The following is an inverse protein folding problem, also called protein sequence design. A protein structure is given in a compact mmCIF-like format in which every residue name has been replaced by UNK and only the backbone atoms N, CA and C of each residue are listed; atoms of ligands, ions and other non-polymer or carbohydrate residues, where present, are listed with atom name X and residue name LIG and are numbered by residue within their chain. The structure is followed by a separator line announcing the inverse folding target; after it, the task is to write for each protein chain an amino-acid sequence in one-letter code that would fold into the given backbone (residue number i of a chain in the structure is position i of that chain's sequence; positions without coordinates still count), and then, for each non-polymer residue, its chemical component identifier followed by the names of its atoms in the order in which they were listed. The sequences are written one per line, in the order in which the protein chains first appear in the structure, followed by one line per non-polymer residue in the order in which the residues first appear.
data_IF_535165032855
#
_entry.id   IF_535165032855
#
_cell.length_a   1.000
_cell.length_b   1.000
_cell.length_c   1.000
_cell.angle_alpha   90.00
_cell.angle_beta   90.00
_cell.angle_gamma   90.00
#
_symmetry.space_group_name_H-M   'P 1'
#
loop_
_entity.id
_entity.type
_entity.pdbx_description
1 polymer ?
#
# COMPACT_ATOMS: atom_id res chain seq x y z
N UNK A 1 30.97 12.32 -7.36
CA UNK A 1 30.65 13.19 -5.83
C UNK A 1 30.55 11.64 -4.64
N UNK A 2 31.36 12.63 -3.67
CA UNK A 2 31.46 11.57 -2.51
C UNK A 2 30.04 11.00 -1.58
N UNK A 3 29.87 10.08 -2.04
CA UNK A 3 28.06 9.89 -1.77
C UNK A 3 27.73 8.84 -0.50
N UNK A 4 28.41 9.70 0.57
CA UNK A 4 28.51 9.38 2.21
C UNK A 4 28.26 10.02 3.05
N UNK A 5 27.14 11.07 2.97
CA UNK A 5 26.55 11.91 4.05
C UNK A 5 25.67 11.66 4.97
N UNK A 6 25.40 12.07 6.25
CA UNK A 6 24.57 11.29 7.18
C UNK A 6 24.06 12.58 7.82
N UNK A 7 22.26 12.34 7.58
CA UNK A 7 21.93 13.54 8.42
C UNK A 7 21.02 12.60 9.40
N UNK A 8 21.06 13.19 10.68
CA UNK A 8 20.60 12.61 11.70
C UNK A 8 18.88 13.53 11.78
N UNK A 9 18.21 12.33 12.18
CA UNK A 9 16.73 13.29 12.12
C UNK A 9 16.47 13.16 13.71
N UNK A 10 15.89 14.45 14.11
CA UNK A 10 15.89 14.68 15.35
C UNK A 10 14.34 15.22 15.79
N UNK A 11 13.76 14.54 16.94
CA UNK A 11 12.71 14.65 17.54
C UNK A 11 12.96 15.65 18.82
N UNK A 12 12.57 16.57 18.90
CA UNK A 12 12.47 17.82 20.18
C UNK A 12 14.31 18.02 20.17
N UNK A 13 14.74 18.03 19.46
CA UNK A 13 16.25 18.50 19.84
C UNK A 13 17.21 16.71 19.84
N UNK A 14 16.45 16.15 20.35
CA UNK A 14 17.28 14.43 20.40
C UNK A 14 16.93 13.40 19.14
N UNK A 15 18.45 13.21 18.56
CA UNK A 15 18.50 11.98 17.33
C UNK A 15 17.78 11.17 17.72
N UNK A 16 17.24 10.90 17.03
CA UNK A 16 16.44 9.46 16.98
C UNK A 16 16.96 8.76 16.19
N UNK A 17 17.30 8.90 14.92
CA UNK A 17 17.69 8.10 13.80
C UNK A 17 18.78 8.67 12.43
N UNK A 18 19.77 7.89 12.30
CA UNK A 18 20.61 8.22 11.19
C UNK A 18 20.46 7.94 9.50
N UNK A 19 19.75 9.15 8.80
CA UNK A 19 19.58 8.43 7.59
C UNK A 19 21.16 8.60 6.59
N UNK A 20 21.40 7.69 6.02
CA UNK A 20 22.99 7.45 5.54
C UNK A 20 22.33 7.35 3.81
N UNK A 21 22.85 8.72 3.28
CA UNK A 21 22.69 8.97 1.38
C UNK A 21 23.45 8.07 1.53
N UNK A 22 22.46 7.33 0.14
CA UNK A 22 23.10 6.40 -0.94
C UNK A 22 23.44 6.75 -2.20
N UNK A 23 23.36 5.99 -3.33
CA UNK A 23 24.03 6.38 -4.74
C UNK A 23 23.11 7.69 -4.79
N UNK A 24 23.57 8.43 -6.01
CA UNK A 24 22.68 9.67 -6.51
C UNK A 24 21.24 10.08 -7.07
N UNK A 25 20.69 9.98 -6.60
CA UNK A 25 19.14 10.29 -6.44
C UNK A 25 18.06 10.47 -5.37
N UNK A 26 16.85 11.30 -5.89
CA UNK A 26 16.18 10.85 -4.41
C UNK A 26 16.12 9.54 -4.14
N UNK A 27 16.30 8.97 -2.97
CA UNK A 27 15.60 7.80 -2.15
C UNK A 27 14.81 8.17 -1.17
N UNK A 28 13.72 7.52 -1.30
CA UNK A 28 12.84 7.56 0.27
C UNK A 28 13.49 6.98 1.27
N UNK A 29 13.61 7.90 2.69
CA UNK A 29 13.81 7.52 3.60
C UNK A 29 12.81 7.48 5.16
N UNK A 30 12.80 6.59 5.84
CA UNK A 30 11.54 7.09 6.79
C UNK A 30 12.00 6.97 8.25
N UNK A 31 11.49 7.48 8.83
CA UNK A 31 12.03 7.06 10.27
C UNK A 31 10.21 6.98 11.09
N UNK A 32 10.50 6.14 12.32
CA UNK A 32 9.60 6.00 13.01
C UNK A 32 9.52 7.18 14.11
N UNK A 33 8.85 7.97 14.47
CA UNK A 33 8.81 9.43 15.54
C UNK A 33 8.18 8.72 16.40
N UNK A 34 8.60 9.16 18.12
CA UNK A 34 8.08 8.70 19.69
C UNK A 34 6.90 9.43 19.27
N UNK A 35 6.29 8.54 20.00
CA UNK A 35 4.87 8.95 20.23
C UNK A 35 4.39 9.91 20.81
N UNK A 36 3.66 10.88 20.22
CA UNK A 36 2.97 12.12 20.86
C UNK A 36 1.02 12.13 21.15
N UNK A 37 1.16 13.24 22.41
CA UNK A 37 -0.61 13.66 22.45
C UNK A 37 -1.07 14.07 21.76
N UNK A 38 -2.88 14.25 21.84
CA UNK A 38 -3.09 14.86 20.67
C UNK A 38 -3.12 16.19 20.75
N UNK A 39 -2.82 17.58 20.44
CA UNK A 39 -3.04 18.83 20.54
C UNK A 39 -1.10 18.72 20.84
N UNK A 40 0.01 17.84 21.25
CA UNK A 40 1.02 18.29 21.30
C UNK A 40 2.11 18.85 20.21
N UNK A 41 2.60 20.10 20.24
CA UNK A 41 3.82 20.71 19.54
C UNK A 41 4.77 19.51 19.39
N UNK A 42 5.81 19.36 18.72
CA UNK A 42 6.54 18.67 18.32
C UNK A 42 7.50 19.26 17.35
N UNK A 43 8.95 19.14 17.43
CA UNK A 43 10.00 19.75 16.29
C UNK A 43 10.05 18.68 15.99
N UNK A 44 10.73 18.19 14.78
CA UNK A 44 11.53 17.33 13.73
C UNK A 44 12.40 18.12 12.72
N UNK A 45 13.54 17.70 13.29
CA UNK A 45 14.80 18.21 12.70
C UNK A 45 15.89 17.76 12.05
N UNK A 46 16.36 18.08 11.13
CA UNK A 46 17.26 17.12 10.30
C UNK A 46 18.58 18.05 10.37
N UNK A 47 19.98 17.53 10.82
CA UNK A 47 20.96 17.82 11.30
C UNK A 47 22.68 16.96 10.37
N UNK A 48 22.76 17.41 9.60
CA UNK A 48 23.90 17.39 8.91
C UNK A 48 25.11 16.70 10.08
N UNK A 49 25.30 15.60 9.91
CA UNK A 49 27.07 15.07 10.56
C UNK A 49 27.79 15.07 10.10
N UNK A 50 29.16 15.92 10.31
CA UNK A 50 30.29 16.14 9.80
C UNK A 50 31.35 14.73 9.85
N UNK A 51 31.66 14.03 8.56
CA UNK A 51 32.32 12.76 8.73
C UNK A 51 33.57 13.15 8.99
N UNK A 52 34.21 11.91 9.08
CA UNK A 52 36.14 12.51 9.87
C UNK A 52 36.84 12.64 8.98
N UNK A 53 36.56 13.04 7.58
CA UNK A 53 37.88 13.25 6.33
C UNK A 53 37.78 15.02 5.94
N UNK A 54 37.16 15.42 6.96
CA UNK A 54 37.42 16.54 5.81
C UNK A 54 36.61 17.52 4.89
N UNK A 55 35.91 16.49 4.17
CA UNK A 55 35.57 16.90 3.10
C UNK A 55 34.17 17.65 3.18
N UNK A 56 33.86 18.33 2.56
CA UNK A 56 32.47 18.90 2.22
C UNK A 56 31.45 17.99 1.73
N UNK A 57 30.27 18.10 2.32
CA UNK A 57 29.41 16.92 1.67
C UNK A 57 27.99 17.71 2.09
N UNK A 58 26.89 17.53 1.15
CA UNK A 58 25.59 17.89 0.80
C UNK A 58 24.93 16.46 0.76
N UNK A 59 23.37 16.88 1.31
CA UNK A 59 22.39 15.59 1.60
C UNK A 59 21.29 16.92 1.00
N UNK A 60 20.72 16.59 -0.03
CA UNK A 60 19.40 16.99 -0.24
C UNK A 60 17.73 16.09 0.07
N UNK A 61 17.62 17.28 0.73
CA UNK A 61 16.21 17.05 1.35
C UNK A 61 15.01 17.12 0.82
N UNK A 62 13.55 16.67 -0.09
CA UNK A 62 12.69 16.59 -0.65
C UNK A 62 11.07 15.83 0.02
N UNK A 63 10.27 16.47 -0.05
CA UNK A 63 8.94 15.79 0.20
C UNK A 63 8.72 15.22 1.76
N UNK A 64 9.39 16.36 2.55
CA UNK A 64 8.69 15.65 4.09
C UNK A 64 7.89 15.64 4.15
N UNK A 65 7.07 14.10 4.86
CA UNK A 65 6.03 13.58 5.30
C UNK A 65 5.49 13.52 6.91
N UNK A 66 4.72 13.92 7.73
CA UNK A 66 4.53 13.00 8.67
C UNK A 66 3.05 12.06 8.29
N UNK A 67 3.30 11.28 8.64
CA UNK A 67 1.81 10.40 8.45
C UNK A 67 1.85 9.40 9.96
N UNK A 68 0.69 9.38 10.80
CA UNK A 68 0.16 9.14 11.14
C UNK A 68 0.08 7.14 11.34
N UNK A 69 1.05 6.21 12.36
CA UNK A 69 0.97 4.82 11.94
C UNK A 69 0.22 4.57 13.26
N UNK A 70 -0.64 4.15 13.03
CA UNK A 70 -1.45 3.25 13.79
C UNK A 70 -0.83 1.90 14.56
N UNK A 71 -1.82 1.11 15.20
CA UNK A 71 -1.29 -0.04 15.73
C UNK A 71 -1.03 -1.18 14.55
N UNK A 72 0.21 -1.73 14.46
CA UNK A 72 0.80 -2.44 13.58
C UNK A 72 -0.14 -3.37 13.49
N UNK A 73 -0.83 -3.34 12.15
CA UNK A 73 -1.53 -4.28 11.26
C UNK A 73 -1.10 -5.56 10.58
N UNK A 74 0.21 -4.88 10.03
CA UNK A 74 1.66 -5.95 9.37
C UNK A 74 2.54 -5.88 10.20
N UNK A 75 2.67 -7.19 10.49
CA UNK A 75 4.08 -7.71 11.15
C UNK A 75 5.55 -7.60 9.82
N UNK A 76 6.27 -7.59 10.38
CA UNK A 76 7.84 -7.26 10.00
C UNK A 76 7.48 -6.85 8.04
N UNK A 77 6.86 -5.52 8.08
CA UNK A 77 6.83 -5.02 6.78
C UNK A 77 8.22 -4.45 5.87
N UNK A 78 8.82 -4.37 6.39
CA UNK A 78 10.67 -4.29 5.97
C UNK A 78 10.97 -5.44 6.04
N UNK A 79 10.53 -6.46 6.38
CA UNK A 79 11.27 -7.97 5.33
C UNK A 79 12.47 -8.09 6.44
N UNK A 80 12.78 -7.87 7.39
CA UNK A 80 13.72 -7.87 8.04
C UNK A 80 14.10 -9.21 9.08
N UNK A 81 13.21 -9.82 8.94
CA UNK A 81 13.28 -11.04 9.57
C UNK A 81 12.56 -12.34 8.69
N UNK A 82 13.42 -13.27 8.46
CA UNK A 82 14.52 -13.93 8.98
C UNK A 82 15.94 -13.07 8.46
N UNK A 83 16.72 -12.35 8.94
CA UNK A 83 18.11 -12.42 8.10
C UNK A 83 18.73 -12.96 7.18
N UNK A 84 19.31 -12.99 5.63
CA UNK A 84 19.71 -13.41 4.92
C UNK A 84 21.24 -12.73 4.43
N UNK A 85 22.17 -13.58 4.27
CA UNK A 85 23.10 -12.86 3.41
C UNK A 85 23.49 -12.35 2.84
N UNK A 86 22.35 -12.96 1.79
CA UNK A 86 22.09 -13.12 -0.05
C UNK A 86 20.71 -12.90 -0.28
N UNK A 87 20.21 -14.21 -0.75
CA UNK A 87 18.69 -13.79 -1.14
C UNK A 87 18.27 -15.34 -0.36
N UNK A 88 17.06 -15.35 0.10
CA UNK A 88 16.70 -16.65 0.61
C UNK A 88 15.14 -16.97 -0.37
N UNK A 89 15.35 -17.98 -1.18
CA UNK A 89 13.48 -18.80 -1.22
C UNK A 89 12.87 -19.28 -0.21
N UNK A 90 11.48 -18.75 0.15
CA UNK A 90 10.66 -19.03 1.06
C UNK A 90 11.36 -19.54 2.53
N UNK A 91 11.48 -18.23 3.35
CA UNK A 91 12.51 -18.42 4.52
C UNK A 91 11.50 -18.74 5.34
N UNK A 92 12.24 -20.09 6.17
CA UNK A 92 11.00 -20.26 7.36
C UNK A 92 11.17 -19.42 8.42
N UNK A 93 9.66 -19.38 9.18
CA UNK A 93 10.08 -18.65 10.80
C UNK A 93 10.01 -16.70 10.35
N UNK A 94 9.48 -16.62 8.84
CA UNK A 94 8.96 -15.22 8.39
C UNK A 94 7.63 -15.01 9.19
N UNK A 95 7.36 -13.74 9.40
CA UNK A 95 6.16 -13.08 9.38
C UNK A 95 4.84 -13.47 8.35
N UNK A 96 6.21 -13.34 7.44
CA UNK A 96 4.77 -13.54 6.16
C UNK A 96 5.12 -14.71 5.16
N UNK A 97 4.85 -15.43 4.54
CA UNK A 97 4.51 -16.62 3.96
C UNK A 97 4.66 -16.09 2.23
N UNK A 98 5.91 -17.43 1.89
CA UNK A 98 6.23 -17.02 0.31
C UNK A 98 6.22 -18.38 -0.51
N UNK A 99 5.93 -18.13 -1.99
CA UNK A 99 5.66 -18.82 -2.29
C UNK A 99 7.38 -19.80 -2.67
N UNK A 100 7.11 -20.89 -2.44
CA UNK A 100 8.41 -21.92 -2.52
C UNK A 100 8.45 -22.68 -4.38
N UNK A 101 9.70 -23.17 -5.02
CA UNK A 101 9.82 -23.51 -6.21
C UNK A 101 8.96 -25.10 -6.05
N UNK A 102 8.63 -26.24 -4.74
CA UNK A 102 8.40 -26.92 -4.85
C UNK A 102 6.45 -26.34 -4.67
N UNK A 103 6.13 -25.11 -4.48
CA UNK A 103 4.64 -24.67 -4.50
C UNK A 103 3.96 -24.27 -5.60
N UNK A 104 4.91 -23.73 -6.09
CA UNK A 104 4.39 -23.29 -7.52
C UNK A 104 4.85 -24.80 -8.75
N UNK A 105 5.64 -24.95 -8.83
CA UNK A 105 5.89 -26.58 -9.60
C UNK A 105 6.84 -25.86 -10.67
N UNK A 106 7.40 -25.03 -10.52
CA UNK A 106 8.58 -24.16 -11.10
C UNK A 106 9.53 -23.44 -10.67
N UNK A 107 11.03 -23.61 -10.96
CA UNK A 107 12.13 -23.09 -10.56
C UNK A 107 12.03 -21.59 -10.14
N UNK A 108 11.41 -21.35 -11.29
CA UNK A 108 11.20 -19.74 -12.05
C UNK A 108 10.50 -19.02 -11.56
N UNK A 109 9.46 -20.00 -10.40
CA UNK A 109 8.13 -18.94 -9.76
C UNK A 109 8.57 -19.24 -8.37
N UNK A 110 9.01 -18.30 -7.87
CA UNK A 110 9.08 -18.25 -6.67
C UNK A 110 9.05 -16.85 -5.65
N UNK A 111 9.27 -16.85 -4.48
CA UNK A 111 9.70 -15.46 -3.78
C UNK A 111 10.41 -15.70 -2.30
N UNK A 112 10.55 -14.46 -1.65
CA UNK A 112 11.71 -14.40 -0.83
C UNK A 112 12.01 -12.90 -0.25
N UNK A 113 13.34 -13.48 0.69
CA UNK A 113 13.80 -11.91 1.24
C UNK A 113 15.37 -12.19 0.42
N UNK A 114 15.18 -10.81 0.52
CA UNK A 114 16.76 -10.94 -0.36
C UNK A 114 17.51 -9.18 0.28
N UNK A 115 18.85 -9.32 0.50
CA UNK A 115 19.55 -8.38 1.09
C UNK A 115 20.14 -7.51 -0.27
N UNK A 116 20.26 -6.52 0.10
CA UNK A 116 20.84 -4.93 -0.55
C UNK A 116 21.86 -5.65 -1.80
N UNK A 117 21.86 -5.06 -3.08
CA UNK A 117 23.06 -4.80 -3.94
C UNK A 117 23.49 -6.80 -4.16
N UNK A 118 22.23 -7.77 -4.25
CA UNK A 118 21.86 -8.70 -4.61
C UNK A 118 20.61 -8.87 -5.84
N UNK A 119 20.50 -10.28 -6.24
CA UNK A 119 19.92 -9.54 -7.66
C UNK A 119 18.98 -9.29 -7.94
N UNK A 120 17.80 -9.45 -6.76
CA UNK A 120 16.43 -9.12 -6.66
C UNK A 120 16.46 -7.88 -6.19
N UNK A 121 17.38 -7.63 -5.33
CA UNK A 121 17.13 -5.74 -4.90
C UNK A 121 18.46 -5.43 -4.92
N UNK A 122 18.33 -3.75 -5.55
CA UNK A 122 19.69 -2.99 -5.01
C UNK A 122 19.94 -1.96 -4.31
N UNK A 123 18.55 -0.85 -4.08
CA UNK A 123 18.62 -0.33 -3.05
C UNK A 123 17.61 -0.53 -1.72
N UNK A 124 18.11 -1.19 -1.07
CA UNK A 124 16.71 -1.58 -0.26
C UNK A 124 16.18 0.18 0.97
N UNK A 125 14.83 0.25 0.52
CA UNK A 125 14.32 1.60 1.37
C UNK A 125 14.56 1.46 2.69
N UNK A 126 13.87 0.45 3.35
CA UNK A 126 14.15 -0.11 4.32
C UNK A 126 15.00 -0.69 5.55
N UNK A 127 16.04 -0.68 5.76
CA UNK A 127 17.01 -1.51 7.34
C UNK A 127 17.88 -2.02 5.86
N UNK A 128 17.90 -3.73 6.03
CA UNK A 128 18.98 -4.15 4.96
C UNK A 128 18.50 -5.06 3.70
N UNK A 129 17.24 -5.67 3.38
CA UNK A 129 16.31 -6.33 2.92
C UNK A 129 15.41 -6.20 2.46
N UNK A 130 14.94 -6.82 1.79
CA UNK A 130 13.45 -6.44 0.95
C UNK A 130 12.93 -8.05 1.11
N UNK A 131 11.64 -7.86 0.48
CA UNK A 131 10.82 -8.90 0.03
C UNK A 131 10.84 -8.57 -1.70
N UNK A 132 10.82 -10.43 -2.55
CA UNK A 132 10.79 -10.39 -3.40
C UNK A 132 9.59 -11.06 -4.09
N UNK A 133 9.38 -10.92 -4.89
CA UNK A 133 8.21 -12.03 -6.04
C UNK A 133 8.55 -12.10 -7.34
N UNK A 134 9.28 -13.42 -7.74
CA UNK A 134 9.31 -14.04 -9.23
C UNK A 134 8.20 -14.14 -10.20
N UNK A 135 7.98 -14.07 -11.28
CA UNK A 135 6.57 -14.55 -12.32
C UNK A 135 5.55 -14.11 -11.20
N UNK A 136 4.71 -15.61 -10.80
CA UNK A 136 2.88 -15.36 -10.64
C UNK A 136 3.46 -15.76 -9.34
N UNK A 137 4.67 -15.94 -8.57
CA UNK A 137 4.81 -16.30 -6.84
C UNK A 137 4.21 -14.96 -6.32
N UNK A 138 3.83 -15.40 -5.29
CA UNK A 138 3.36 -14.32 -3.77
C UNK A 138 4.00 -13.91 -2.73
N UNK A 139 3.67 -13.04 -1.88
CA UNK A 139 4.10 -12.93 -0.62
C UNK A 139 3.24 -12.50 0.03
N UNK A 140 2.50 -13.34 1.05
CA UNK A 140 1.53 -12.84 2.03
C UNK A 140 1.60 -13.28 3.83
N UNK A 141 0.37 -12.44 4.10
CA UNK A 141 0.16 -12.69 5.00
C UNK A 141 -1.05 -12.30 5.62
N UNK A 142 -1.26 -13.24 7.00
CA UNK A 142 -2.88 -13.38 7.54
C UNK A 142 -2.23 -12.13 8.43
N UNK A 143 -3.81 -10.92 8.36
CA UNK A 143 -3.47 -9.67 9.21
C UNK A 143 -4.95 -9.56 9.82
N UNK A 144 -4.91 -8.79 11.03
CA UNK A 144 -6.10 -8.24 11.74
C UNK A 144 -5.99 -6.97 11.87
N UNK A 145 -7.27 -6.59 11.77
CA UNK A 145 -7.49 -5.02 12.08
C UNK A 145 -7.99 -4.63 13.80
N UNK A 146 -7.76 -3.78 14.08
CA UNK A 146 -7.72 -3.58 15.48
C UNK A 146 -9.39 -3.18 15.34
N UNK A 147 -9.89 -2.17 14.49
CA UNK A 147 -11.33 -1.41 14.52
C UNK A 147 -11.60 -1.58 13.43
N UNK A 148 -12.80 -1.75 13.22
CA UNK A 148 -14.24 -1.82 11.76
C UNK A 148 -13.82 -0.54 10.98
N UNK A 149 -13.42 -0.44 9.79
CA UNK A 149 -13.55 0.85 8.91
C UNK A 149 -12.36 0.47 7.66
N UNK A 150 -12.38 2.00 6.86
CA UNK A 150 -11.44 1.78 6.01
C UNK A 150 -10.02 2.13 6.18
N UNK A 151 -9.08 1.06 5.52
CA UNK A 151 -7.67 1.55 5.40
C UNK A 151 -6.95 1.58 4.04
N UNK A 152 -5.57 2.04 4.43
CA UNK A 152 -4.73 1.92 3.29
C UNK A 152 -3.42 1.75 3.29
N UNK A 153 -3.25 -0.02 2.39
CA UNK A 153 -1.96 -0.13 2.72
C UNK A 153 -1.00 0.42 1.38
N UNK A 154 0.10 0.86 1.99
CA UNK A 154 1.21 1.71 1.84
C UNK A 154 2.40 0.48 1.38
N UNK A 155 3.30 0.70 0.15
CA UNK A 155 4.23 -0.27 0.36
C UNK A 155 5.56 0.96 -0.57
N UNK A 156 6.81 0.19 -0.83
CA UNK A 156 7.94 0.75 -1.74
C UNK A 156 7.92 -0.62 -2.53
N UNK A 157 8.27 -0.37 -4.10
CA UNK A 157 8.43 -1.39 -5.21
C UNK A 157 9.36 -0.78 -6.26
N UNK A 158 10.28 -2.14 -6.45
CA UNK A 158 10.71 -1.72 -7.50
C UNK A 158 11.38 -2.87 -7.94
N UNK A 159 11.72 -2.86 -9.45
CA UNK A 159 12.20 -3.98 -10.55
C UNK A 159 13.57 -4.61 -10.22
N UNK A 160 13.11 -5.85 -10.48
CA UNK A 160 14.55 -6.52 -10.70
C UNK A 160 15.71 -6.02 -11.97
N UNK A 161 16.67 -5.49 -11.86
CA UNK A 161 17.81 -4.63 -12.79
C UNK A 161 19.01 -5.73 -12.68
N UNK A 162 19.61 -6.36 -11.55
CA UNK A 162 20.84 -6.27 -11.70
C UNK A 162 21.83 -5.16 -12.37
N UNK A 163 21.41 -4.18 -12.28
CA UNK A 163 22.39 -2.96 -12.66
C UNK A 163 21.81 -2.86 -14.67
N UNK A 164 20.89 -3.72 -14.98
CA UNK A 164 20.62 -3.93 -16.49
C UNK A 164 19.03 -4.52 -16.96
N UNK A 165 18.42 -3.46 -17.46
CA UNK A 165 16.96 -3.55 -17.61
C UNK A 165 16.54 -4.26 -18.13
N UNK A 166 16.89 -5.68 -17.93
CA UNK A 166 16.45 -6.62 -18.42
C UNK A 166 15.46 -7.92 -17.82
N UNK A 167 14.84 -7.45 -16.89
CA UNK A 167 13.86 -8.28 -16.12
C UNK A 167 13.02 -7.35 -15.46
N UNK A 168 12.97 -5.85 -16.19
CA UNK A 168 11.76 -5.10 -15.91
C UNK A 168 10.50 -4.95 -15.52
N UNK A 169 9.32 -4.32 -16.22
CA UNK A 169 7.96 -4.71 -16.44
C UNK A 169 7.38 -5.91 -15.33
N UNK A 170 7.79 -6.78 -14.43
CA UNK A 170 7.43 -7.12 -13.58
C UNK A 170 5.86 -6.50 -13.21
N UNK A 171 4.93 -7.37 -13.01
CA UNK A 171 3.31 -6.60 -12.32
C UNK A 171 2.74 -7.40 -11.59
N UNK A 172 2.38 -6.83 -10.39
CA UNK A 172 1.87 -7.91 -9.57
C UNK A 172 0.76 -7.01 -8.61
N UNK A 173 -0.83 -7.96 -8.63
CA UNK A 173 -2.00 -7.29 -8.19
C UNK A 173 -1.45 -7.46 -6.19
N UNK A 174 -2.02 -6.10 -5.63
CA UNK A 174 -2.25 -6.14 -4.28
C UNK A 174 -3.37 -6.63 -3.94
N UNK A 175 -4.10 -7.68 -3.61
CA UNK A 175 -4.77 -8.47 -3.05
C UNK A 175 -5.41 -8.77 -1.39
N UNK A 176 -6.64 -8.81 -1.09
CA UNK A 176 -7.79 -8.79 -0.05
C UNK A 176 -8.38 -9.99 0.39
N UNK A 177 -8.04 -11.46 0.89
CA UNK A 177 -8.45 -12.26 0.89
C UNK A 177 -8.85 -12.74 -0.96
N UNK A 178 -7.80 -12.96 -1.54
CA UNK A 178 -7.53 -13.00 -2.70
C UNK A 178 -8.52 -11.94 -3.84
N UNK A 179 -8.88 -10.86 -3.78
CA UNK A 179 -9.89 -10.01 -4.07
C UNK A 179 -8.86 -8.60 -4.39
N UNK A 180 -8.23 -8.59 -5.59
CA UNK A 180 -7.42 -7.29 -5.95
C UNK A 180 -7.95 -6.18 -6.09
N UNK A 181 -7.17 -5.42 -5.32
CA UNK A 181 -7.44 -4.13 -4.68
C UNK A 181 -6.96 -2.66 -5.75
N UNK A 182 -5.41 -3.42 -5.89
CA UNK A 182 -4.87 -2.60 -7.52
C UNK A 182 -3.64 -3.28 -7.76
N UNK A 183 -3.26 -3.19 -8.72
CA UNK A 183 -2.08 -3.30 -9.70
C UNK A 183 -0.81 -2.65 -9.85
N UNK A 184 0.58 -3.08 -9.84
CA UNK A 184 1.83 -2.19 -9.58
C UNK A 184 2.37 -2.82 -10.89
N UNK A 185 2.67 -2.01 -11.73
CA UNK A 185 3.78 -2.77 -12.78
C UNK A 185 5.28 -1.59 -12.29
N UNK A 186 6.40 -2.47 -11.70
CA UNK A 186 7.72 -1.97 -11.61
C UNK A 186 8.49 -1.98 -13.05
N UNK A 187 9.15 -0.38 -13.19
CA UNK A 187 9.90 -0.57 -14.33
C UNK A 187 11.46 0.12 -13.98
N UNK A 188 11.82 0.35 -13.00
CA UNK A 188 12.74 0.55 -12.66
C UNK A 188 13.48 0.09 -10.85
N UNK A 189 14.75 -0.15 -10.95
CA UNK A 189 15.70 -0.03 -9.35
C UNK A 189 15.41 0.40 -8.59
N UNK A 190 15.13 1.99 -8.50
CA UNK A 190 14.26 3.06 -7.75
C UNK A 190 13.02 2.23 -7.44
N UNK A 191 13.00 2.47 -6.08
CA UNK A 191 11.71 2.22 -5.39
C UNK A 191 10.87 3.50 -5.38
N UNK A 192 9.58 3.08 -5.53
CA UNK A 192 8.63 4.12 -5.54
C UNK A 192 7.29 3.51 -4.29
N UNK A 193 7.05 4.76 -3.83
CA UNK A 193 5.40 4.59 -3.29
C UNK A 193 4.65 4.08 -3.91
N UNK A 194 3.77 2.88 -3.69
CA UNK A 194 2.34 3.10 -4.14
C UNK A 194 1.40 2.48 -2.63
N UNK A 195 0.56 3.16 -2.94
CA UNK A 195 -0.86 3.68 -1.82
C UNK A 195 -2.42 2.49 -2.51
N UNK A 196 -2.69 1.91 -1.92
CA UNK A 196 -4.24 1.33 -2.39
C UNK A 196 -4.99 1.58 -1.07
N UNK A 197 -6.32 1.52 -1.26
CA UNK A 197 -7.20 2.00 -0.38
C UNK A 197 -8.11 0.24 -0.30
N UNK A 198 -7.94 -0.34 1.08
CA UNK A 198 -8.66 -1.68 1.06
C UNK A 198 -10.21 -1.55 1.22
N UNK A 199 -10.57 -2.14 0.54
CA UNK A 199 -12.34 -2.69 0.85
C UNK A 199 -12.42 -2.23 2.67
N UNK A 200 -13.50 -2.08 2.73
CA UNK A 200 -14.30 -2.10 4.28
C UNK A 200 -13.63 -3.19 5.21
N UNK A 201 -13.17 -3.61 6.12
CA UNK A 201 -12.53 -4.25 6.98
C UNK A 201 -13.40 -4.47 8.72
N UNK A 202 -13.78 -5.94 9.03
CA UNK A 202 -14.16 -6.02 10.21
C UNK A 202 -12.82 -6.29 11.34
N UNK A 203 -13.51 -5.70 12.59
CA UNK A 203 -12.03 -5.42 13.47
C UNK A 203 -12.40 -7.10 14.45
N UNK A 204 -11.04 -7.60 14.18
CA UNK A 204 -10.69 -9.29 14.64
C UNK A 204 -11.00 -9.94 13.98
N UNK A 205 -11.39 -9.72 12.79
CA UNK A 205 -11.47 -10.84 11.34
C UNK A 205 -9.70 -11.12 11.10
N UNK A 206 -9.45 -12.05 10.80
CA UNK A 206 -8.08 -12.51 9.83
C UNK A 206 -8.57 -12.27 8.38
N UNK A 207 -7.68 -11.85 7.92
CA UNK A 207 -7.28 -11.39 6.10
C UNK A 207 -6.51 -12.00 5.66
N UNK A 208 -6.30 -12.32 4.51
CA UNK A 208 -5.02 -12.62 3.64
C UNK A 208 -4.96 -11.15 2.88
N UNK A 209 -4.03 -10.91 3.50
CA UNK A 209 -3.07 -9.38 2.32
C UNK A 209 -2.08 -10.10 1.72
N UNK A 210 -2.17 -10.29 0.27
CA UNK A 210 -1.18 -10.86 -0.57
C UNK A 210 -0.23 -9.84 -1.99
N UNK A 211 0.83 -9.66 -1.87
CA UNK A 211 1.52 -9.25 -3.14
C UNK A 211 1.34 -10.66 -3.87
N UNK A 212 0.51 -10.30 -5.21
CA UNK A 212 0.60 -11.37 -6.03
C UNK A 212 0.98 -11.17 -7.48
N UNK A 213 2.04 -11.79 -7.81
CA UNK A 213 2.93 -11.69 -9.64
C UNK A 213 1.68 -12.06 -10.07
N UNK A 214 1.56 -11.40 -11.43
CA UNK A 214 0.53 -11.52 -12.19
C UNK A 214 1.78 -11.87 -13.45
N UNK A 215 2.74 -11.06 -14.23
CA UNK A 215 3.65 -11.55 -14.71
C UNK A 215 3.20 -11.28 -16.72
N UNK A 216 2.26 -10.62 -16.81
CA UNK A 216 1.53 -10.26 -18.02
C UNK A 216 1.89 -10.36 -19.14
N UNK A 217 3.60 -9.87 -18.82
CA UNK A 217 4.38 -9.48 -19.92
C UNK A 217 5.48 -10.41 -20.03
N UNK A 218 5.27 -12.18 -19.30
CA UNK A 218 5.86 -13.04 -19.39
C UNK A 218 7.36 -12.70 -19.18
N UNK A 219 8.41 -14.10 -19.78
CA UNK A 219 9.61 -14.11 -19.17
C UNK A 219 10.18 -13.77 -17.62
N UNK A 220 11.39 -14.13 -17.10
CA UNK A 220 11.92 -13.84 -16.14
C UNK A 220 11.85 -12.43 -15.63
N UNK A 221 10.78 -11.95 -14.89
CA UNK A 221 11.10 -10.73 -14.75
C UNK A 221 10.33 -10.73 -12.83
N UNK A 222 10.68 -10.13 -11.66
CA UNK A 222 10.50 -10.06 -10.72
C UNK A 222 10.54 -8.16 -9.84
N UNK A 223 10.01 -8.29 -9.26
CA UNK A 223 9.83 -7.03 -8.54
C UNK A 223 10.19 -7.59 -6.70
N UNK A 224 10.61 -6.33 -6.60
CA UNK A 224 10.80 -5.97 -4.95
C UNK A 224 10.11 -5.63 -4.10
N UNK A 225 9.53 -5.72 -2.80
CA UNK A 225 8.63 -5.14 -1.83
C UNK A 225 9.20 -5.13 -0.87
N UNK A 226 8.93 -3.49 -0.46
CA UNK A 226 9.38 -3.36 0.95
C UNK A 226 8.43 -2.52 1.77
N UNK A 227 8.35 -2.26 3.24
CA UNK A 227 8.59 -0.79 3.95
C UNK A 227 6.93 -1.14 3.37
N UNK A 228 6.15 -2.30 4.12
CA UNK A 228 4.44 -2.35 3.82
C UNK A 228 3.93 -2.17 4.83
N UNK A 229 3.13 -0.90 5.08
CA UNK A 229 2.22 -0.23 5.87
C UNK A 229 0.99 -0.59 5.95
N UNK A 230 -0.18 -0.25 6.85
CA UNK A 230 -1.43 -0.08 6.84
C UNK A 230 -1.69 1.22 8.10
N UNK A 231 -2.75 1.77 7.30
CA UNK A 231 -2.95 3.03 8.13
C UNK A 231 -4.51 3.11 7.95
N UNK A 232 -4.88 3.29 9.11
CA UNK A 232 -6.45 3.66 9.32
C UNK A 232 -6.60 4.87 8.38
N UNK A 233 -7.68 4.22 7.55
CA UNK A 233 -8.08 6.17 6.89
C UNK A 233 -8.93 6.58 7.91
N UNK A 234 -9.17 7.97 7.98
CA UNK A 234 -10.04 8.86 8.66
C UNK A 234 -11.37 8.25 8.23
N UNK A 235 -12.20 7.92 9.39
CA UNK A 235 -14.14 7.79 9.16
C UNK A 235 -14.28 9.35 8.98
N UNK A 236 -14.51 9.62 7.81
CA UNK A 236 -15.40 11.23 8.11
C UNK A 236 -17.04 10.64 8.76
N UNK A 237 -16.80 11.55 10.06
CA UNK A 237 -17.78 11.15 11.29
C UNK A 237 -18.89 11.48 10.41
N UNK A 238 -19.40 12.79 9.98
CA UNK A 238 -20.28 13.57 8.94
C UNK A 238 -20.14 13.65 7.78
N UNK A 239 -20.61 12.81 6.56
CA UNK A 239 -20.16 12.80 5.47
C UNK A 239 -21.38 14.22 5.15
N UNK A 240 -21.12 15.27 4.88
CA UNK A 240 -21.82 17.01 4.28
C UNK A 240 -22.85 16.03 3.36
N UNK A 241 -23.83 16.23 3.39
CA UNK A 241 -24.71 15.83 2.70
C UNK A 241 -24.62 16.18 1.19
N UNK A 242 -24.97 15.24 -0.04
CA UNK A 242 -24.71 15.42 -0.91
C UNK A 242 -25.50 16.25 -1.22
N UNK A 243 -24.87 17.87 -2.22
CA UNK A 243 -25.47 18.45 -3.15
C UNK A 243 -26.88 18.13 -3.29
N UNK A 244 -27.75 19.00 -3.30
CA UNK A 244 -29.41 18.52 -3.55
C UNK A 244 -29.08 18.64 -5.11
N UNK A 245 -29.99 18.15 -5.36
CA UNK A 245 -29.93 17.55 -7.22
C UNK A 245 -29.06 16.32 -7.73
N UNK A 246 -27.91 16.20 -6.48
CA UNK A 246 -26.78 15.32 -7.17
C UNK A 246 -27.43 14.30 -7.90
N UNK A 247 -27.25 13.64 -9.09
CA UNK A 247 -27.28 12.67 -9.54
C UNK A 247 -26.37 11.56 -10.11
N UNK A 248 -26.02 10.38 -9.43
CA UNK A 248 -25.12 9.54 -9.97
C UNK A 248 -25.59 8.45 -11.39
N UNK A 249 -24.61 8.32 -12.41
CA UNK A 249 -25.09 7.49 -13.29
C UNK A 249 -23.94 5.70 -13.67
N UNK A 250 -24.26 4.77 -12.99
CA UNK A 250 -23.54 3.89 -13.35
C UNK A 250 -23.84 3.08 -14.91
N UNK A 251 -22.79 2.93 -15.58
CA UNK A 251 -22.56 2.23 -17.07
C UNK A 251 -22.61 0.70 -16.54
N UNK A 252 -23.45 0.47 -17.79
CA UNK A 252 -23.35 -1.37 -17.14
C UNK A 252 -21.83 -1.92 -16.77
N UNK A 253 -21.84 -3.02 -15.86
CA UNK A 253 -20.90 -3.39 -15.35
C UNK A 253 -19.98 -2.49 -14.49
N UNK A 254 -20.28 -0.73 -14.11
CA UNK A 254 -19.38 0.07 -13.40
C UNK A 254 -19.91 -0.35 -11.86
N UNK A 255 -18.94 0.04 -10.87
CA UNK A 255 -19.33 -0.23 -9.89
C UNK A 255 -18.91 1.13 -8.68
N UNK A 256 -19.97 1.19 -7.59
CA UNK A 256 -19.87 2.36 -6.90
C UNK A 256 -19.59 1.65 -4.98
N UNK A 257 -18.64 2.71 -4.60
CA UNK A 257 -18.14 1.98 -3.83
C UNK A 257 -18.79 3.29 -2.58
N UNK A 258 -19.74 3.05 -1.58
CA UNK A 258 -20.56 3.84 -0.60
C UNK A 258 -19.60 3.66 0.89
N UNK A 259 -18.69 4.57 0.55
CA UNK A 259 -17.67 4.17 1.97
C UNK A 259 -18.26 5.13 3.40
N UNK A 260 -19.08 5.44 3.30
CA UNK A 260 -19.58 5.81 4.83
C UNK A 260 -20.39 5.68 5.71
N UNK A 261 -21.02 5.96 6.60
CA UNK A 261 -21.98 4.75 7.59
C UNK A 261 -23.01 5.55 7.81
N UNK A 262 -24.20 4.35 7.88
CA UNK A 262 -25.23 5.40 7.53
C UNK A 262 -25.64 5.30 6.61
N UNK A 263 -27.22 6.20 6.49
CA UNK A 263 -27.52 6.22 4.84
C UNK A 263 -27.64 7.86 5.06
N UNK A 264 -27.76 8.07 3.69
CA UNK A 264 -27.43 10.14 3.27
C UNK A 264 -28.78 9.26 2.30
N UNK A 265 -29.31 10.83 1.96
CA UNK A 265 -29.71 10.93 0.63
C UNK A 265 -29.59 11.24 -0.71
N UNK A 266 -30.05 10.76 -1.50
CA UNK A 266 -29.27 11.14 -3.74
C UNK A 266 -30.75 11.30 -4.18
N UNK A 267 -30.28 12.69 -4.82
CA UNK A 267 -31.80 12.62 -5.25
C UNK A 267 -32.15 12.00 -6.51
N UNK A 268 -31.14 11.23 -7.46
CA UNK A 268 -31.21 10.30 -8.42
C UNK A 268 -29.41 9.15 -8.06
N UNK A 269 -30.12 8.01 -8.82
CA UNK A 269 -28.67 7.05 -9.08
C UNK A 269 -29.93 6.14 -10.26
N UNK A 270 -29.11 5.96 -11.25
CA UNK A 270 -29.20 5.39 -12.90
C UNK A 270 -27.81 4.12 -12.87
N UNK A 271 -28.07 2.93 -12.86
CA UNK A 271 -27.64 1.91 -12.72
C UNK A 271 -27.97 1.34 -14.70
N UNK A 272 -26.76 0.95 -15.01
CA UNK A 272 -27.31 0.42 -16.84
C UNK A 272 -28.22 1.19 -16.94
N UNK A 273 -28.61 2.39 -16.83
CA UNK A 273 -29.22 3.36 -17.66
C UNK A 273 -30.66 3.14 -16.97
N UNK A 274 -31.27 2.26 -15.50
CA UNK A 274 -32.22 2.46 -15.06
C UNK A 274 -32.37 3.11 -13.52
N UNK A 275 -33.41 3.77 -13.75
CA UNK A 275 -33.35 4.20 -12.29
C UNK A 275 -33.55 3.54 -11.33
N UNK A 276 -32.94 4.00 -10.05
CA UNK A 276 -33.17 3.21 -8.82
C UNK A 276 -33.48 3.54 -7.65
N UNK A 277 -34.76 3.42 -7.04
CA UNK A 277 -35.69 3.94 -5.57
C UNK A 277 -35.44 3.30 -4.69
N UNK A 278 -35.50 4.06 -3.42
CA UNK A 278 -35.79 2.95 -2.33
C UNK A 278 -34.29 3.10 -1.44
N UNK A 279 -33.87 2.37 -1.17
CA UNK A 279 -32.83 2.42 0.08
C UNK A 279 -31.83 1.11 -0.54
N UNK A 280 -30.75 1.91 -1.44
CA UNK A 280 -29.83 1.07 -2.35
C UNK A 280 -28.51 1.19 -1.20
N UNK A 281 -27.81 0.07 -0.98
CA UNK A 281 -26.81 -0.94 -0.69
C UNK A 281 -25.87 -1.92 -1.50
N UNK A 282 -24.82 -2.27 -0.29
CA UNK A 282 -24.14 -3.52 -1.00
C UNK A 282 -25.20 -4.63 -0.77
N UNK A 283 -26.13 -4.84 -0.18
CA UNK A 283 -27.44 -5.90 0.45
C UNK A 283 -28.34 -5.52 -1.01
N UNK A 284 -28.99 -4.80 -1.27
CA UNK A 284 -29.74 -4.59 -2.35
C UNK A 284 -29.29 -4.76 -3.28
N UNK A 285 -28.42 -4.19 -3.55
CA UNK A 285 -27.66 -4.11 -5.04
C UNK A 285 -25.92 -4.48 -5.61
N UNK A 286 -25.63 -5.57 -4.49
CA UNK A 286 -24.83 -6.29 -4.92
C UNK A 286 -23.90 -6.10 -5.95
N UNK A 287 -24.48 -6.27 -7.07
CA UNK A 287 -23.72 -6.28 -8.49
C UNK A 287 -23.11 -5.10 -8.73
N UNK A 288 -23.44 -4.03 -8.50
CA UNK A 288 -23.17 -2.85 -8.76
C UNK A 288 -22.57 -1.59 -7.09
N UNK A 289 -23.18 -1.97 -5.94
CA UNK A 289 -22.82 -1.20 -4.87
C UNK A 289 -21.87 -1.71 -3.92
N UNK A 290 -21.10 -1.45 -3.52
CA UNK A 290 -19.93 -1.78 -2.63
C UNK A 290 -20.25 -1.16 -1.45
N UNK A 291 -18.63 -1.39 0.08
CA UNK A 291 -19.18 -1.06 0.73
C UNK A 291 -20.25 -1.02 2.04
N UNK A 292 -20.26 0.08 3.24
CA UNK A 292 -21.35 -0.25 4.23
C UNK A 292 -22.20 1.14 4.25
N UNK A 293 -22.21 2.37 2.94
CA UNK A 293 -23.74 3.27 3.12
C UNK A 293 -24.29 2.34 2.59
N UNK A 294 -25.29 3.59 2.84
CA UNK A 294 -26.78 3.30 2.28
C UNK A 294 -27.36 4.95 1.18
N UNK A 295 -27.51 4.30 0.38
CA UNK A 295 -28.35 5.37 0.11
C UNK A 295 -30.00 5.41 0.13
N UNK A 296 -30.55 6.58 0.08
CA UNK A 296 -32.02 6.86 0.07
C UNK A 296 -32.37 7.59 -0.97
N UNK A 297 -32.91 7.15 -2.11
CA UNK A 297 -33.58 7.09 -3.19
C UNK A 297 -34.91 7.71 -3.41
N UNK A 298 -35.78 8.84 -3.40
CA UNK A 298 -36.90 8.79 -3.52
C UNK A 298 -37.53 7.65 -4.45
N UNK A 299 -38.37 7.08 -3.90
CA UNK A 299 -39.76 6.65 -4.60
C UNK A 299 -39.94 7.54 -6.43
N UNK A 300 -39.73 7.27 -7.08
CA UNK A 300 -40.03 7.46 -8.32
C UNK A 300 -42.05 6.87 -8.70
N UNK A 301 -42.90 7.28 -7.96
CA UNK A 301 -43.75 7.76 -8.25
C UNK A 301 -44.06 7.17 -10.08
N UNK A 302 -44.88 6.05 -10.20
CA UNK A 302 -45.18 5.84 -11.01
C UNK A 302 -46.63 6.89 -12.09
N UNK A 303 -46.57 7.72 -12.97
CA UNK A 303 -47.37 8.27 -13.15
C UNK A 303 -48.53 7.79 -14.30
N UNK A 304 -49.49 7.36 -12.86
CA UNK A 304 -50.81 6.34 -13.98
C UNK A 304 -51.67 7.59 -15.05
N UNK A 305 -51.50 7.93 -16.43
CA UNK A 305 -52.50 8.79 -17.18
C UNK A 305 -53.40 8.33 -17.74
N UNK A 306 -54.38 7.96 -17.09
CA UNK A 306 -56.14 7.68 -17.93
C UNK A 306 -56.41 8.57 -18.36
N UNK A 307 -56.50 8.29 -20.03
CA UNK A 307 -56.93 9.04 -20.95
C UNK A 307 -58.43 8.44 -20.90
#
# INVERSE_FOLDING_TARGET
MNARHTLDVTFDGVKIAPIRLGPPGYQPYEVTLPAVTQGQVAAIGFEGSTGTNGYSRIGLIDDVRVTYVGPAVVQEGGFESPVTGGYTVAPSGAAWSFTSAADSGDPDTKSGVCLERQPYTFAVPMGRQAGWLQKTASIRQAVTFPEDGYYAVSFMAAARTEGHYVHVGHDFALTLNGTAVGTVTTTDYLYERYTFRLPYVKAGVSYLLAFQGLNSAGGDRSSAVDDVRVTRLPVMNAYAPFPDGLTIELAEGASLALDFAGTQPLHALRIGGHYVSGTVSAATHPAAITGTGMLLLPNLGTLLSLQ
#
